data_IF_778847863707
#
_entry.id   IF_778847863707
#
_cell.length_a   1.000
_cell.length_b   1.000
_cell.length_c   1.000
_cell.angle_alpha   90.00
_cell.angle_beta   90.00
_cell.angle_gamma   90.00
#
_symmetry.space_group_name_H-M   'P 1'
#
loop_
_entity.id
_entity.type
_entity.pdbx_description
1 polymer ?
#
# COMPACT_ATOMS: atom_id res chain seq x y z
N UNK A 1 10.61 -20.30 2.92
CA UNK A 1 9.33 -19.67 2.01
C UNK A 1 10.01 -19.84 0.90
N UNK A 2 9.33 -20.24 -0.34
CA UNK A 2 8.97 -19.76 -1.96
C UNK A 2 9.87 -18.53 -2.34
N UNK A 3 9.58 -17.52 -2.11
CA UNK A 3 10.31 -17.02 -2.79
C UNK A 3 11.85 -16.23 -2.19
N UNK A 4 11.78 -16.59 -0.90
CA UNK A 4 13.24 -16.75 -0.27
C UNK A 4 14.40 -17.88 -0.91
N UNK A 5 13.71 -19.14 -0.91
CA UNK A 5 14.28 -19.84 -1.94
C UNK A 5 14.88 -19.95 -3.25
N UNK A 6 14.22 -18.94 -4.59
CA UNK A 6 13.93 -18.66 -5.43
C UNK A 6 15.13 -17.96 -5.42
N UNK A 7 15.22 -16.60 -4.78
CA UNK A 7 16.73 -15.62 -4.64
C UNK A 7 17.86 -16.34 -4.22
N UNK A 8 17.49 -17.16 -3.27
CA UNK A 8 18.56 -18.12 -3.06
C UNK A 8 19.46 -19.04 -4.52
N UNK A 9 18.60 -19.39 -4.70
CA UNK A 9 18.90 -20.43 -6.33
C UNK A 9 19.48 -18.65 -7.26
N UNK A 10 18.28 -17.86 -7.13
CA UNK A 10 19.15 -16.78 -8.65
C UNK A 10 20.38 -15.92 -8.28
N UNK A 11 20.43 -15.75 -7.06
CA UNK A 11 21.55 -15.29 -6.11
C UNK A 11 23.08 -15.81 -6.00
N UNK A 12 22.86 -17.06 -5.50
CA UNK A 12 23.80 -18.29 -5.68
C UNK A 12 24.24 -18.06 -3.95
N UNK A 13 23.45 -17.35 -3.22
CA UNK A 13 23.98 -16.93 -1.73
C UNK A 13 22.70 -16.96 -0.93
N UNK A 14 23.36 -17.32 -0.13
CA UNK A 14 22.11 -17.52 1.30
C UNK A 14 20.69 -16.09 1.35
N UNK A 15 19.64 -16.73 1.73
CA UNK A 15 18.27 -15.14 1.78
C UNK A 15 18.12 -15.50 3.00
N UNK A 16 17.80 -14.68 4.31
CA UNK A 16 17.15 -15.25 5.18
C UNK A 16 15.96 -14.44 5.68
N UNK A 17 14.61 -14.15 5.97
CA UNK A 17 13.78 -13.81 6.46
C UNK A 17 14.14 -13.52 7.54
N UNK A 18 13.82 -11.66 8.30
CA UNK A 18 14.04 -10.89 9.32
C UNK A 18 12.93 -10.63 9.50
N UNK A 19 12.06 -11.17 10.52
CA UNK A 19 10.48 -10.43 11.21
C UNK A 19 11.18 -9.14 11.45
N UNK A 20 9.97 -8.09 11.07
CA UNK A 20 10.18 -6.70 11.88
C UNK A 20 8.92 -6.80 12.82
N UNK A 21 8.52 -5.80 13.31
CA UNK A 21 7.64 -5.97 14.38
C UNK A 21 6.30 -4.80 13.97
N UNK A 22 6.68 -3.41 12.80
CA UNK A 22 5.84 -2.85 12.61
C UNK A 22 6.82 -1.91 11.10
N UNK A 23 6.33 -0.80 11.05
CA UNK A 23 7.02 0.21 9.70
C UNK A 23 7.59 0.94 10.30
N UNK A 24 7.57 1.36 11.46
CA UNK A 24 8.84 2.07 11.96
C UNK A 24 10.13 1.55 12.17
N UNK A 25 9.90 0.14 12.66
CA UNK A 25 10.86 -1.08 12.78
C UNK A 25 11.85 -1.55 11.65
N UNK A 26 10.76 -1.27 10.53
CA UNK A 26 11.40 -1.63 9.19
C UNK A 26 12.25 -0.48 8.46
N UNK A 27 11.64 0.75 8.60
CA UNK A 27 12.21 2.16 7.75
C UNK A 27 14.20 2.26 8.85
N UNK A 28 14.53 1.90 10.13
CA UNK A 28 15.24 1.94 11.06
C UNK A 28 16.29 0.73 10.70
N UNK A 29 15.63 -0.43 10.16
CA UNK A 29 16.36 -1.71 9.97
C UNK A 29 17.39 -1.64 8.73
N UNK A 30 16.21 -1.24 7.55
CA UNK A 30 17.10 -0.55 6.31
C UNK A 30 18.12 0.57 6.68
N UNK A 31 17.48 1.77 7.36
CA UNK A 31 18.44 2.94 7.86
C UNK A 31 19.75 2.41 8.33
N UNK A 32 19.83 1.16 9.44
CA UNK A 32 20.98 1.08 10.06
C UNK A 32 21.63 -0.50 9.06
N UNK A 33 21.50 -0.97 7.76
CA UNK A 33 21.42 -2.09 7.10
C UNK A 33 21.72 -3.34 7.84
N UNK A 34 20.69 -3.30 8.70
CA UNK A 34 19.79 -4.17 9.80
C UNK A 34 19.10 -5.44 8.62
N UNK A 35 18.53 -4.76 7.34
CA UNK A 35 17.51 -5.34 6.05
C UNK A 35 18.50 -4.72 4.96
N UNK A 36 18.36 -5.77 4.41
CA UNK A 36 18.98 -5.79 2.92
C UNK A 36 17.76 -5.33 1.69
N UNK A 37 16.99 -5.80 2.17
CA UNK A 37 15.37 -5.89 1.04
C UNK A 37 14.60 -5.92 1.49
N UNK A 38 13.12 -4.95 1.20
CA UNK A 38 11.91 -5.08 1.96
C UNK A 38 10.98 -4.56 1.10
N UNK A 39 10.18 -5.26 1.60
CA UNK A 39 8.36 -5.07 0.78
C UNK A 39 8.11 -3.82 1.70
N UNK A 40 7.67 -3.06 1.19
CA UNK A 40 7.17 -1.32 1.23
C UNK A 40 5.76 -0.89 0.42
N UNK A 41 4.97 -0.31 1.38
CA UNK A 41 3.94 0.94 1.31
C UNK A 41 4.58 2.03 0.46
N UNK A 42 3.99 2.59 -0.46
CA UNK A 42 4.45 3.84 -0.99
C UNK A 42 4.79 4.64 0.04
N UNK A 43 4.22 4.87 1.07
CA UNK A 43 4.69 5.79 2.20
C UNK A 43 5.39 5.25 2.90
N UNK A 44 5.86 3.85 3.33
CA UNK A 44 6.89 3.72 3.69
C UNK A 44 8.20 3.96 3.01
N UNK A 45 7.60 3.92 1.91
CA UNK A 45 9.47 3.57 0.74
C UNK A 45 9.87 4.79 1.12
N UNK A 46 9.06 6.45 0.88
CA UNK A 46 9.04 7.67 1.65
C UNK A 46 9.82 8.01 2.21
N UNK A 47 9.37 7.82 3.17
CA UNK A 47 9.93 7.53 4.95
C UNK A 47 11.41 7.18 4.84
N UNK A 48 11.48 5.73 4.10
CA UNK A 48 12.96 5.26 4.29
C UNK A 48 14.03 6.13 3.31
N UNK A 49 13.71 6.61 2.56
CA UNK A 49 14.13 7.63 1.11
C UNK A 49 14.66 9.08 1.74
N UNK A 50 13.48 9.39 2.32
CA UNK A 50 13.98 10.68 3.42
C UNK A 50 15.06 10.87 4.10
N UNK A 51 15.00 9.44 4.95
CA UNK A 51 15.40 9.28 5.97
C UNK A 51 17.59 8.79 5.49
N UNK A 52 17.35 7.94 4.57
CA UNK A 52 18.67 7.51 4.20
C UNK A 52 19.36 8.19 2.84
N UNK A 53 18.46 9.13 2.14
CA UNK A 53 18.62 9.40 0.76
C UNK A 53 19.13 8.78 -0.01
N UNK A 54 19.21 7.60 -0.21
CA UNK A 54 19.84 6.80 -1.21
C UNK A 54 19.01 4.91 -0.95
N UNK A 55 18.24 4.98 -0.37
CA UNK A 55 17.02 3.79 -0.75
C UNK A 55 16.41 3.52 -2.31
N UNK A 56 17.00 2.28 -2.76
CA UNK A 56 16.52 2.53 -3.91
C UNK A 56 15.43 1.21 -4.46
N UNK A 57 14.49 2.04 -4.68
CA UNK A 57 13.13 0.70 -5.26
C UNK A 57 13.29 0.35 -6.20
N UNK A 58 13.19 -1.09 -6.27
CA UNK A 58 13.79 -1.97 -7.41
C UNK A 58 12.75 -2.55 -8.50
N UNK A 59 11.74 -3.35 -7.83
CA UNK A 59 10.28 -3.57 -8.63
C UNK A 59 9.36 -3.43 -7.96
N UNK A 60 7.59 -3.36 -8.72
CA UNK A 60 7.05 -3.58 -8.13
C UNK A 60 6.13 -4.45 -8.56
N UNK A 61 4.82 -4.37 -8.27
CA UNK A 61 3.55 -5.47 -9.10
C UNK A 61 2.52 -4.48 -10.11
N UNK A 62 2.62 -5.05 -11.25
CA UNK A 62 2.50 -4.34 -12.27
C UNK A 62 1.27 -3.75 -11.50
N UNK A 63 0.16 -3.74 -10.66
CA UNK A 63 -1.04 -2.93 -10.49
C UNK A 63 -0.36 -2.56 -9.50
N UNK A 64 0.57 -1.93 -8.70
CA UNK A 64 0.99 -0.80 -7.81
C UNK A 64 1.38 0.34 -8.67
N UNK A 65 1.84 0.17 -10.14
CA UNK A 65 1.61 1.70 -10.89
C UNK A 65 0.18 2.26 -11.12
N UNK A 66 -0.50 1.20 -10.65
CA UNK A 66 -1.76 1.91 -10.76
C UNK A 66 -3.36 1.95 -9.77
N UNK A 67 -2.43 2.26 -8.51
CA UNK A 67 -3.34 1.56 -7.09
C UNK A 67 -4.33 2.52 -7.51
N UNK A 68 -5.46 2.00 -6.30
CA UNK A 68 -6.73 3.08 -6.19
C UNK A 68 -6.88 2.14 -4.66
N UNK A 69 -8.21 3.64 -4.29
CA UNK A 69 -8.85 3.34 -3.15
C UNK A 69 -9.95 3.46 -2.93
N UNK A 70 -10.57 2.59 -2.40
CA UNK A 70 -12.06 2.70 -2.67
C UNK A 70 -13.01 3.27 -1.63
N UNK A 71 -13.92 4.10 -1.85
CA UNK A 71 -14.89 4.33 -0.72
C UNK A 71 -16.08 4.25 -0.43
N UNK A 72 -16.27 3.71 0.34
CA UNK A 72 -17.32 2.47 0.79
C UNK A 72 -18.40 2.99 2.02
N UNK A 73 -19.76 2.85 1.89
CA UNK A 73 -20.87 3.43 2.50
C UNK A 73 -21.97 1.93 2.73
N UNK A 74 -22.53 1.85 3.79
CA UNK A 74 -24.02 1.30 4.07
C UNK A 74 -25.29 2.08 3.61
N UNK A 75 -24.99 3.24 3.43
CA UNK A 75 -25.73 3.94 3.53
C UNK A 75 -26.54 3.99 1.67
N UNK A 76 -27.67 3.63 0.99
CA UNK A 76 -28.09 3.94 -0.14
C UNK A 76 -28.42 4.82 -1.38
N UNK A 77 -28.71 6.02 0.03
CA UNK A 77 -28.14 6.91 -0.80
C UNK A 77 -27.33 8.15 -1.02
N UNK A 78 -26.05 7.76 -0.48
CA UNK A 78 -24.79 8.64 -0.61
C UNK A 78 -24.10 7.79 -1.99
N UNK A 79 -23.58 9.09 -2.73
CA UNK A 79 -23.04 8.61 -4.18
C UNK A 79 -22.09 9.31 -4.36
N UNK A 80 -21.51 10.04 -3.45
CA UNK A 80 -20.19 11.41 -3.11
C UNK A 80 -19.95 11.38 -2.06
N UNK A 81 -18.43 12.30 -1.70
CA UNK A 81 -18.04 12.20 -0.36
C UNK A 81 -19.05 13.64 -0.02
N UNK A 82 -19.54 14.21 -0.98
CA UNK A 82 -20.49 15.62 -0.47
C UNK A 82 -21.76 15.24 0.32
N UNK A 83 -22.06 13.77 -0.12
CA UNK A 83 -23.15 13.09 0.78
C UNK A 83 -22.99 12.98 2.24
N UNK A 84 -21.58 12.69 2.76
CA UNK A 84 -21.37 12.16 3.65
C UNK A 84 -20.88 13.34 4.97
N UNK A 85 -20.85 14.52 4.09
CA UNK A 85 -21.16 15.81 5.03
C UNK A 85 -21.71 15.94 6.25
N UNK A 86 -21.08 16.16 7.60
CA UNK A 86 -21.67 16.14 8.93
C UNK A 86 -21.71 14.29 9.74
N UNK A 87 -21.55 13.60 9.03
CA UNK A 87 -21.52 11.79 9.20
C UNK A 87 -20.19 11.87 9.46
N UNK A 88 -20.23 10.23 10.17
CA UNK A 88 -19.09 9.77 10.41
C UNK A 88 -18.63 9.28 9.18
N UNK A 89 -16.59 9.24 9.45
CA UNK A 89 -16.01 8.17 8.40
C UNK A 89 -14.66 7.88 8.85
N UNK A 90 -14.02 6.85 8.43
CA UNK A 90 -13.21 6.05 8.98
C UNK A 90 -12.06 5.69 8.29
N UNK A 91 -10.87 6.03 7.85
CA UNK A 91 -9.94 6.17 7.56
C UNK A 91 -9.20 4.88 8.16
N UNK A 92 -8.36 4.05 7.17
CA UNK A 92 -7.45 2.67 8.17
C UNK A 92 -6.31 2.81 8.99
N UNK A 93 -4.95 2.56 8.85
CA UNK A 93 -3.76 2.81 10.02
C UNK A 93 -3.82 4.36 9.41
N UNK A 94 -3.20 4.79 10.44
CA UNK A 94 -2.71 6.46 10.06
C UNK A 94 -1.52 6.51 9.13
N UNK A 95 -0.95 5.08 9.16
CA UNK A 95 0.63 5.19 8.63
C UNK A 95 0.20 4.43 6.89
N UNK A 96 -0.87 4.08 6.42
CA UNK A 96 -1.17 3.52 5.18
C UNK A 96 -1.65 4.40 4.46
N UNK A 97 -0.88 3.81 3.32
CA UNK A 97 -0.93 4.79 2.13
C UNK A 97 -2.15 4.87 1.33
N UNK A 98 -2.58 3.55 1.15
CA UNK A 98 -4.02 3.47 0.39
C UNK A 98 -5.19 3.82 1.42
N UNK A 99 -5.42 3.26 3.08
CA UNK A 99 -6.01 3.50 3.59
C UNK A 99 -6.21 5.03 4.25
N UNK A 100 -5.31 5.61 4.29
CA UNK A 100 -5.16 7.01 4.77
C UNK A 100 -4.71 7.92 4.01
N UNK A 101 -3.26 8.05 3.90
CA UNK A 101 -2.95 9.11 2.84
C UNK A 101 -2.82 9.23 1.87
N UNK A 102 -3.26 8.68 0.78
CA UNK A 102 -4.27 9.29 -0.38
C UNK A 102 -5.17 9.42 -0.90
N UNK A 103 -6.14 9.01 0.15
CA UNK A 103 -7.30 9.35 -0.16
C UNK A 103 -7.75 10.96 0.83
N UNK A 104 -7.21 10.79 1.57
CA UNK A 104 -7.43 12.27 2.11
C UNK A 104 -6.42 13.42 1.15
N UNK A 105 -5.39 13.13 0.49
CA UNK A 105 -4.69 13.99 0.13
C UNK A 105 -5.59 14.49 -1.29
N UNK A 106 -6.03 13.07 -2.06
CA UNK A 106 -7.81 13.63 -3.08
C UNK A 106 -8.40 14.35 -2.46
N UNK A 107 -9.23 13.97 -1.29
CA UNK A 107 -10.31 14.60 -0.59
C UNK A 107 -9.51 16.33 -0.87
N UNK A 108 -8.12 16.62 0.12
CA UNK A 108 -7.68 18.59 0.00
C UNK A 108 -8.03 18.61 -0.94
N UNK A 109 -7.24 17.98 -2.27
CA UNK A 109 -7.47 18.66 -3.75
C UNK A 109 -8.61 19.06 -4.10
N UNK A 110 -9.61 18.07 -3.78
CA UNK A 110 -11.43 18.37 -4.35
C UNK A 110 -12.00 19.57 -2.83
N UNK A 111 -10.92 20.15 -2.04
CA UNK A 111 -11.44 21.18 -1.10
C UNK A 111 -12.24 20.52 0.25
N UNK A 112 -11.99 19.23 -0.08
CA UNK A 112 -12.79 18.88 1.07
C UNK A 112 -11.34 18.42 2.26
N UNK A 113 -11.88 19.55 3.09
CA UNK A 113 -10.90 18.72 4.76
C UNK A 113 -11.61 17.80 5.70
N UNK A 114 -11.31 16.61 5.60
CA UNK A 114 -11.82 15.45 6.59
C UNK A 114 -12.46 16.08 8.08
N UNK A 115 -11.42 16.46 8.90
CA UNK A 115 -11.97 16.95 10.36
C UNK A 115 -12.89 18.13 10.11
N UNK A 116 -13.27 18.72 9.00
CA UNK A 116 -14.51 19.73 9.17
C UNK A 116 -15.28 19.52 8.43
N UNK A 117 -15.21 18.24 7.37
CA UNK A 117 -16.39 17.54 6.56
C UNK A 117 -16.99 16.93 7.43
N UNK A 118 -16.38 16.01 7.74
CA UNK A 118 -16.61 15.02 8.62
C UNK A 118 -17.25 15.62 10.43
N UNK A 119 -18.54 14.65 10.98
CA UNK A 119 -18.63 15.30 12.02
C UNK A 119 -17.82 14.14 13.39
N UNK A 120 -16.97 13.79 12.55
CA UNK A 120 -15.74 12.58 13.13
C UNK A 120 -15.16 11.65 12.40
N UNK A 121 -14.04 11.89 12.24
CA UNK A 121 -12.97 11.20 11.49
C UNK A 121 -12.24 9.90 12.65
N UNK A 122 -12.29 8.87 12.28
CA UNK A 122 -11.68 7.93 12.87
C UNK A 122 -10.79 6.87 12.27
N UNK A 123 -10.02 6.48 12.84
CA UNK A 123 -8.84 5.38 11.95
C UNK A 123 -9.11 3.97 12.89
N UNK A 124 -9.74 2.96 11.93
CA UNK A 124 -9.97 1.56 12.33
C UNK A 124 -8.79 0.80 12.31
N UNK A 125 -7.23 1.05 11.74
CA UNK A 125 -6.07 0.51 12.16
C UNK A 125 -6.02 -0.57 11.17
N UNK A 126 -6.91 -0.97 10.10
CA UNK A 126 -6.65 -1.74 9.43
C UNK A 126 -7.84 -1.99 7.89
N UNK A 127 -8.10 -2.55 7.13
CA UNK A 127 -8.37 -2.30 5.80
C UNK A 127 -9.73 -3.02 5.64
N UNK A 128 -9.48 -4.45 6.53
CA UNK A 128 -10.32 -5.36 7.00
C UNK A 128 -11.91 -4.95 8.11
N UNK A 129 -10.53 -4.00 8.95
CA UNK A 129 -11.53 -3.16 10.23
C UNK A 129 -12.40 -2.33 9.23
N UNK A 130 -11.89 -1.45 8.68
CA UNK A 130 -12.63 -0.22 8.17
C UNK A 130 -13.91 -0.71 7.44
N UNK A 131 -14.05 -2.15 6.95
CA UNK A 131 -14.95 -2.57 5.93
C UNK A 131 -15.83 -3.11 6.99
N UNK A 132 -15.27 -3.56 8.20
CA UNK A 132 -16.19 -3.85 8.83
C UNK A 132 -17.11 -2.73 10.02
N UNK A 133 -16.61 -1.82 10.15
CA UNK A 133 -17.37 -0.73 10.98
C UNK A 133 -18.42 -0.11 9.80
N UNK A 134 -18.10 -0.16 8.38
CA UNK A 134 -18.84 0.35 7.40
C UNK A 134 -20.37 -0.26 7.88
N UNK A 135 -19.69 -1.82 7.29
CA UNK A 135 -20.99 -2.78 7.52
C UNK A 135 -21.73 -3.15 8.56
N UNK A 136 -21.29 -2.88 9.86
CA UNK A 136 -21.81 -2.75 10.85
C UNK A 136 -22.47 -1.12 11.22
N UNK A 137 -22.67 -0.42 10.46
CA UNK A 137 -22.88 0.81 10.88
C UNK A 137 -22.61 1.54 12.32
N UNK A 138 -21.03 1.38 12.25
CA UNK A 138 -20.56 2.31 13.34
C UNK A 138 -19.89 3.34 13.07
N UNK A 139 -19.43 3.76 11.61
CA UNK A 139 -19.39 4.71 10.81
C UNK A 139 -20.20 4.74 9.94
N UNK A 140 -20.61 5.90 8.72
CA UNK A 140 -21.20 6.08 7.74
C UNK A 140 -20.41 6.00 6.57
N UNK A 141 -19.09 6.00 6.74
CA UNK A 141 -18.50 5.81 5.06
C UNK A 141 -17.39 5.53 5.81
N UNK A 142 -16.27 5.01 4.87
CA UNK A 142 -14.84 4.84 5.26
C UNK A 142 -14.19 5.01 4.05
N UNK A 143 -12.67 3.93 4.14
CA UNK A 143 -12.04 4.05 2.77
C UNK A 143 -10.70 3.16 3.04
N UNK A 144 -10.62 2.28 2.01
CA UNK A 144 -9.19 0.80 2.58
C UNK A 144 -8.70 0.77 1.04
N UNK A 145 -8.11 -0.04 0.73
CA UNK A 145 -7.08 -0.59 -0.80
C UNK A 145 -7.86 -1.04 -0.97
N UNK A 146 -8.08 -0.96 -2.60
CA UNK A 146 -9.26 -1.61 -3.82
C UNK A 146 -9.06 -3.35 -3.87
N UNK A 147 -7.92 -3.42 -3.83
CA UNK A 147 -7.64 -4.91 -3.38
C UNK A 147 -7.95 -6.18 -2.29
N UNK A 148 -7.79 -5.05 -1.74
CA UNK A 148 -8.59 -5.74 -0.09
C UNK A 148 -9.99 -5.78 -0.27
N UNK A 149 -10.29 -5.43 -0.72
CA UNK A 149 -11.84 -4.57 -0.88
C UNK A 149 -12.33 -5.57 -1.60
N UNK A 150 -11.89 -6.10 -2.80
CA UNK A 150 -12.03 -6.80 -3.78
C UNK A 150 -12.24 -8.28 -2.84
N UNK A 151 -11.07 -9.03 -2.31
CA UNK A 151 -10.98 -9.98 -1.40
C UNK A 151 -12.29 -10.31 -0.61
N UNK A 152 -12.29 -9.46 0.37
CA UNK A 152 -13.52 -9.33 1.42
C UNK A 152 -14.78 -9.81 0.63
N UNK A 153 -15.16 -9.18 -0.06
CA UNK A 153 -16.34 -9.18 -1.32
C UNK A 153 -15.69 -10.46 -1.32
N UNK A 154 -15.37 -10.73 -2.43
CA UNK A 154 -14.94 -12.46 -2.77
C UNK A 154 -14.72 -13.24 -2.08
N UNK A 155 -14.77 -13.61 -0.53
CA UNK A 155 -14.25 -14.71 0.94
C UNK A 155 -15.73 -14.16 1.02
N UNK A 156 -16.42 -13.52 0.47
CA UNK A 156 -17.94 -13.11 1.59
C UNK A 156 -17.74 -12.28 3.32
N UNK A 157 -16.81 -12.29 3.18
CA UNK A 157 -16.52 -11.24 4.47
C UNK A 157 -17.21 -9.80 4.58
N UNK A 158 -17.65 -9.72 3.59
CA UNK A 158 -18.32 -8.30 3.41
C UNK A 158 -19.79 -8.32 2.43
N UNK A 159 -20.83 -7.95 2.31
CA UNK A 159 -21.68 -8.42 1.90
C UNK A 159 -22.11 -7.39 0.85
N UNK A 160 -21.63 -7.72 -0.59
CA UNK A 160 -21.82 -6.42 -1.40
C UNK A 160 -23.58 -5.48 -1.26
N UNK A 161 -24.13 -6.60 -1.26
CA UNK A 161 -25.66 -6.01 -1.17
C UNK A 161 -25.60 -4.86 -0.12
N UNK A 162 -24.83 -5.21 1.48
CA UNK A 162 -25.39 -4.29 2.20
C UNK A 162 -24.20 -2.80 2.20
N UNK A 163 -22.92 -3.32 1.48
CA UNK A 163 -22.06 -2.21 1.81
C UNK A 163 -21.46 -2.09 0.52
N UNK A 164 -21.16 -0.66 -0.47
CA UNK A 164 -21.17 -0.32 -1.65
C UNK A 164 -19.91 0.78 -1.90
N UNK A 165 -19.38 0.80 -2.74
CA UNK A 165 -18.17 1.08 -3.29
C UNK A 165 -19.33 2.20 -3.71
N UNK A 166 -19.29 3.65 -3.21
CA UNK A 166 -19.57 5.21 -4.04
C UNK A 166 -18.31 5.82 -4.62
N UNK A 167 -16.94 5.74 -4.16
CA UNK A 167 -16.32 6.62 -5.09
C UNK A 167 -14.86 5.57 -4.72
N UNK A 168 -13.58 5.82 -6.24
CA UNK A 168 -12.77 5.30 -6.31
C UNK A 168 -11.66 6.37 -6.63
N UNK A 169 -10.19 6.53 -5.55
CA UNK A 169 -9.36 7.42 -6.16
C UNK A 169 -8.92 7.48 -7.62
N UNK A 170 -8.26 8.67 -8.13
CA UNK A 170 -7.24 8.60 -8.97
C UNK A 170 -6.40 7.13 -8.51
N UNK A 171 -5.59 7.22 -9.20
CA UNK A 171 -4.40 5.96 -9.52
C UNK A 171 -3.10 6.49 -9.38
N UNK A 172 -2.33 5.95 -7.64
CA UNK A 172 -1.04 6.14 -7.88
C UNK A 172 -0.23 5.04 -7.76
N UNK A 173 1.63 5.67 -7.18
CA UNK A 173 2.16 4.14 -7.27
C UNK A 173 1.99 4.18 -5.08
N UNK A 174 1.82 2.09 -5.35
CA UNK A 174 1.72 1.88 -3.92
C UNK A 174 3.43 0.87 -3.92
N UNK A 175 2.55 0.18 -3.38
CA UNK A 175 3.72 -1.27 -3.10
C UNK A 175 5.40 -1.52 -3.92
N UNK A 176 6.36 -1.57 -3.49
CA UNK A 176 7.71 -1.82 -4.24
C UNK A 176 8.20 -3.04 -3.07
N UNK A 177 9.52 -3.19 -4.21
CA UNK A 177 10.45 -3.82 -3.10
C UNK A 177 11.65 -2.90 -3.12
N UNK A 178 12.53 -2.44 -2.26
CA UNK A 178 13.40 -1.63 -2.05
C UNK A 178 14.46 -2.62 -1.18
N UNK A 179 15.48 -1.97 -1.65
CA UNK A 179 16.77 -2.46 -0.94
C UNK A 179 17.66 -0.76 -0.72
N UNK A 180 18.67 -1.29 0.61
CA UNK A 180 19.51 0.16 1.48
C UNK A 180 20.57 0.24 -0.09
N UNK A 181 20.59 1.76 0.15
CA UNK A 181 21.28 2.25 -0.65
C UNK A 181 22.72 2.20 -0.26
N UNK A 182 23.18 1.44 0.26
CA UNK A 182 24.82 0.84 0.50
C UNK A 182 24.86 -0.41 0.27
N UNK A 183 23.86 -1.40 -0.56
CA UNK A 183 24.14 -2.84 -0.69
C UNK A 183 24.95 -2.21 -2.24
N UNK A 184 25.99 -3.58 -2.41
CA UNK A 184 26.07 -3.70 -3.23
C UNK A 184 25.65 -3.20 -5.00
N UNK A 185 26.18 -2.48 -6.10
CA UNK A 185 25.11 -2.77 -7.31
C UNK A 185 24.70 -3.35 -7.96
N UNK A 186 25.52 -4.00 -7.96
CA UNK A 186 25.71 -5.30 -8.81
C UNK A 186 24.76 -6.54 -8.42
N UNK A 187 25.32 -6.67 -6.88
CA UNK A 187 23.95 -7.25 -5.88
C UNK A 187 21.94 -7.22 -6.00
N UNK A 188 22.04 -5.23 -5.97
CA UNK A 188 21.47 -4.52 -6.27
C UNK A 188 20.42 -5.45 -7.65
N UNK A 189 21.10 -5.25 -8.62
CA UNK A 189 20.57 -5.43 -10.05
C UNK A 189 20.38 -6.88 -10.13
N UNK A 190 21.22 -7.61 -9.47
CA UNK A 190 21.09 -9.05 -9.97
C UNK A 190 19.21 -9.31 -8.80
N UNK A 191 19.21 -9.32 -7.91
CA UNK A 191 17.68 -8.96 -7.23
C UNK A 191 16.98 -8.34 -8.01
N UNK A 192 17.10 -7.03 -8.67
CA UNK A 192 15.87 -6.83 -9.68
C UNK A 192 15.78 -7.67 -10.69
N UNK A 193 17.00 -8.57 -11.56
CA UNK A 193 16.29 -9.36 -12.23
C UNK A 193 15.80 -10.76 -12.10
N UNK A 194 16.12 -11.46 -10.98
CA UNK A 194 15.83 -12.62 -10.64
C UNK A 194 14.06 -12.09 -10.23
N UNK A 195 13.35 -10.81 -9.47
CA UNK A 195 11.95 -10.27 -9.54
C UNK A 195 11.59 -10.23 -10.97
N UNK A 196 11.95 -10.00 -11.88
CA UNK A 196 11.70 -9.36 -13.53
C UNK A 196 11.90 -10.80 -14.52
N UNK A 197 12.55 -11.41 -13.85
CA UNK A 197 12.28 -13.17 -14.30
C UNK A 197 11.29 -13.99 -13.90
N UNK A 198 10.47 -13.61 -12.98
CA UNK A 198 9.18 -14.32 -12.99
C UNK A 198 7.98 -14.55 -13.91
N UNK A 199 7.82 -15.48 -14.18
CA UNK A 199 7.22 -15.66 -15.50
C UNK A 199 5.68 -16.62 -14.78
N UNK A 200 4.48 -15.94 -15.32
CA UNK A 200 3.00 -16.41 -14.59
C UNK A 200 3.17 -17.74 -15.64
N UNK A 201 3.81 -17.80 -16.52
CA UNK A 201 3.76 -19.05 -17.58
C UNK A 201 4.16 -20.54 -16.84
N UNK A 202 5.53 -20.06 -15.80
CA UNK A 202 5.95 -21.28 -15.27
C UNK A 202 5.35 -21.57 -14.00
N UNK A 203 4.64 -22.51 -13.95
CA UNK A 203 4.12 -22.87 -12.42
C UNK A 203 4.40 -22.96 -11.18
N UNK A 204 6.02 -23.10 -11.08
CA UNK A 204 6.43 -22.91 -9.80
C UNK A 204 6.81 -20.85 -9.51
N UNK A 205 7.35 -20.29 -10.68
CA UNK A 205 7.21 -19.03 -10.49
C UNK A 205 5.49 -18.39 -10.31
N UNK A 206 4.37 -19.12 -10.94
CA UNK A 206 3.39 -18.42 -10.40
C UNK A 206 2.77 -18.85 -9.19
N UNK A 207 3.39 -19.52 -8.62
CA UNK A 207 2.91 -19.90 -7.17
C UNK A 207 3.84 -19.02 -5.98
N UNK A 208 4.55 -18.36 -6.48
CA UNK A 208 5.65 -17.39 -5.96
C UNK A 208 5.06 -15.87 -6.22
N UNK A 209 4.65 -15.81 -7.51
CA UNK A 209 3.46 -14.65 -8.32
C UNK A 209 2.10 -14.43 -6.66
N UNK A 210 1.62 -15.36 -6.99
CA UNK A 210 0.08 -15.45 -6.22
C UNK A 210 0.73 -15.47 -4.96
N UNK A 211 1.67 -15.39 -3.94
CA UNK A 211 1.79 -15.57 -2.73
C UNK A 211 2.01 -13.72 -2.69
N UNK A 212 2.59 -13.15 -3.57
CA UNK A 212 2.78 -11.27 -3.50
C UNK A 212 1.67 -11.34 -4.16
N UNK A 213 0.23 -11.53 -4.43
CA UNK A 213 -0.83 -11.29 -5.13
C UNK A 213 -0.68 -10.38 -6.52
N UNK A 214 0.44 -10.96 -7.30
CA UNK A 214 1.19 -10.44 -8.68
C UNK A 214 0.64 -11.04 -9.63
N UNK A 215 0.53 -10.35 -10.53
CA UNK A 215 0.88 -11.15 -11.83
C UNK A 215 1.86 -10.92 -12.61
N UNK A 216 2.52 -9.52 -12.45
CA UNK A 216 4.23 -10.05 -12.67
C UNK A 216 4.71 -8.86 -11.90
N UNK A 217 5.88 -8.50 -11.96
CA UNK A 217 6.83 -7.63 -11.44
C UNK A 217 7.08 -6.46 -12.33
N UNK A 218 7.41 -5.44 -12.29
CA UNK A 218 8.23 -4.46 -13.07
C UNK A 218 8.90 -3.69 -12.97
N UNK A 219 9.81 -2.98 -13.21
CA UNK A 219 10.86 -1.98 -12.94
C UNK A 219 10.00 -0.85 -12.54
N UNK A 220 10.79 -0.08 -11.09
CA UNK A 220 10.10 1.27 -10.84
C UNK A 220 11.49 1.75 -10.47
N UNK A 221 11.13 3.23 -9.83
CA UNK A 221 12.00 4.19 -9.82
C UNK A 221 11.99 5.07 -8.87
N UNK A 222 12.33 6.17 -8.11
CA UNK A 222 11.91 6.81 -6.63
C UNK A 222 11.35 8.22 -7.62
N UNK A 223 11.06 8.46 -8.34
CA UNK A 223 10.63 9.54 -9.36
C UNK A 223 9.13 9.26 -9.42
N UNK A 224 8.47 7.66 -9.27
CA UNK A 224 7.25 7.35 -9.88
C UNK A 224 6.81 7.66 -8.22
N UNK A 225 7.47 8.11 -7.12
CA UNK A 225 6.78 8.36 -5.87
C UNK A 225 6.81 9.48 -5.02
N UNK A 226 6.78 10.42 -6.58
CA UNK A 226 7.26 11.80 -5.80
C UNK A 226 5.72 12.16 -5.80
N UNK A 227 4.74 11.57 -6.41
CA UNK A 227 3.41 12.20 -5.75
C UNK A 227 2.63 11.89 -4.47
N UNK A 228 3.10 10.61 -3.52
CA UNK A 228 3.60 10.32 -2.13
C UNK A 228 4.06 10.70 -1.51
N UNK A 229 4.91 11.58 -2.09
CA UNK A 229 6.39 12.73 -1.02
C UNK A 229 5.40 13.91 -0.84
N UNK A 230 4.46 14.42 -2.25
CA UNK A 230 4.00 15.25 -2.19
C UNK A 230 2.74 15.23 -1.06
N UNK A 231 2.03 14.03 -1.62
CA UNK A 231 0.58 14.13 -0.58
C UNK A 231 1.49 14.21 1.18
N UNK A 232 2.30 13.73 1.32
CA UNK A 232 2.78 13.27 2.80
C UNK A 232 2.95 14.67 3.51
N UNK A 233 3.67 15.63 2.54
CA UNK A 233 4.01 16.99 2.50
C UNK A 233 2.53 17.77 3.12
N UNK A 234 1.74 17.90 1.99
CA UNK A 234 0.61 18.41 1.87
C UNK A 234 0.23 17.98 3.01
N UNK A 235 0.07 16.90 3.94
CA UNK A 235 -0.91 16.54 5.14
C UNK A 235 -0.12 16.01 6.25
N UNK A 236 1.19 17.42 6.27
CA UNK A 236 1.98 17.46 7.50
C UNK A 236 2.65 16.36 7.90
N UNK A 237 2.61 14.86 7.80
CA UNK A 237 3.23 13.57 8.20
C UNK A 237 4.77 13.31 7.95
N UNK A 238 5.55 14.56 6.85
CA UNK A 238 6.41 14.43 6.97
C UNK A 238 7.44 15.62 7.73
N UNK A 239 7.92 14.85 8.76
CA UNK A 239 8.94 15.99 9.82
C UNK A 239 10.32 16.22 9.37
#
# INVERSE_FOLDING_TARGET
>A
KPLGAYLEQQLGMKVEFTPVADYPAVVEALATDRLDLAWLGGFTFVQVRLKTGNAIPLVQREQDAQFTSKFITANPDVTSLADLKGKTFAFGSVSSTSGSLMPRYFMLQDGIKPESHFSRVGYSGAHDATAAWVQAGKVDGGVLNASVWDKLVASGKVDSNKVKVFATTPTYFDYNWTVRGTLDPALAEKIKAAFLALDPANPEHKAILDLQAASRFIETSPENYKGIEDAARAADLLK
#
